data_IF_698777373983
#
_entry.id   IF_698777373983
#
_cell.length_a   1.000
_cell.length_b   1.000
_cell.length_c   1.000
_cell.angle_alpha   90.00
_cell.angle_beta   90.00
_cell.angle_gamma   90.00
#
_symmetry.space_group_name_H-M   'P 1'
#
loop_
_entity.id
_entity.type
_entity.pdbx_description
1 polymer ?
#
# COMPACT_ATOMS: atom_id res chain seq x y z
N UNK A 1 8.26 5.83 4.44
CA UNK A 1 8.77 5.18 3.53
C UNK A 1 8.83 3.73 3.32
N UNK A 2 8.34 3.66 2.29
CA UNK A 2 8.21 1.93 2.02
C UNK A 2 9.70 1.91 1.17
N UNK A 3 9.65 0.44 1.72
CA UNK A 3 10.89 -0.62 1.27
C UNK A 3 10.91 -0.75 -0.16
N UNK A 4 12.65 -0.99 -0.25
CA UNK A 4 12.56 -1.14 -1.88
C UNK A 4 11.83 -1.74 -2.56
N UNK A 5 11.00 -2.99 -2.21
CA UNK A 5 10.64 -3.88 -2.58
C UNK A 5 9.43 -4.28 -2.45
N UNK A 6 8.69 -3.04 -1.99
CA UNK A 6 7.28 -2.49 -1.79
C UNK A 6 7.61 -1.15 -3.23
N UNK A 7 8.39 -0.56 -3.21
CA UNK A 7 8.35 0.82 -4.35
C UNK A 7 8.37 0.01 -5.57
N UNK A 8 9.20 -1.65 -5.82
CA UNK A 8 9.44 -1.74 -6.90
C UNK A 8 8.02 -2.54 -7.60
N UNK A 9 7.31 -3.21 -6.70
CA UNK A 9 6.59 -3.82 -6.72
C UNK A 9 5.71 -2.72 -7.15
N UNK A 10 5.04 -1.58 -6.59
CA UNK A 10 4.16 -0.58 -6.69
C UNK A 10 4.45 0.25 -8.26
N UNK A 11 5.78 0.03 -9.06
CA UNK A 11 6.52 0.38 -10.18
C UNK A 11 5.59 -0.53 -11.16
N UNK A 12 6.02 -2.06 -10.57
CA UNK A 12 5.61 -2.72 -11.86
C UNK A 12 3.86 -2.68 -12.03
N UNK A 13 2.95 -2.73 -10.50
CA UNK A 13 1.46 -2.91 -10.66
C UNK A 13 1.04 -1.55 -11.64
N UNK A 14 1.78 -0.47 -11.69
CA UNK A 14 1.25 0.89 -12.46
C UNK A 14 1.87 0.79 -13.35
N UNK A 15 2.81 -0.11 -13.39
CA UNK A 15 3.17 -0.55 -15.01
C UNK A 15 2.25 -1.19 -16.14
N UNK A 16 1.51 -1.96 -15.42
CA UNK A 16 0.32 -2.80 -16.40
C UNK A 16 -0.47 -1.67 -16.57
N UNK A 17 -0.58 -0.51 -16.29
CA UNK A 17 -1.87 0.29 -16.74
C UNK A 17 -0.94 1.25 -17.69
N UNK A 18 -0.19 1.51 -17.92
CA UNK A 18 1.46 2.38 -18.78
C UNK A 18 2.56 2.76 -18.58
N UNK A 19 3.49 3.08 -19.06
CA UNK A 19 4.55 4.43 -18.75
C UNK A 19 4.34 5.54 -18.19
N UNK A 20 3.69 6.35 -18.54
CA UNK A 20 3.16 7.58 -17.79
C UNK A 20 2.92 7.27 -15.92
N UNK A 21 2.19 5.54 -15.98
CA UNK A 21 1.15 5.68 -14.38
C UNK A 21 2.95 4.82 -13.86
N UNK A 22 3.87 4.00 -14.40
CA UNK A 22 4.86 3.59 -13.96
C UNK A 22 5.79 5.03 -13.26
N UNK A 23 5.86 6.04 -14.32
CA UNK A 23 6.64 7.46 -13.78
C UNK A 23 5.95 7.89 -12.76
N UNK A 24 4.62 8.51 -12.27
CA UNK A 24 3.77 8.92 -11.19
C UNK A 24 4.71 7.76 -10.28
N UNK A 25 4.41 6.56 -10.17
CA UNK A 25 4.50 5.12 -9.23
C UNK A 25 6.00 5.54 -8.60
N UNK A 26 7.04 5.51 -9.78
CA UNK A 26 8.68 5.65 -9.65
C UNK A 26 8.53 7.24 -8.32
N UNK A 27 7.96 8.23 -8.47
CA UNK A 27 8.22 9.84 -8.13
C UNK A 27 7.50 9.27 -6.54
N UNK A 28 5.80 9.59 -6.57
CA UNK A 28 5.14 9.14 -5.53
C UNK A 28 4.79 7.39 -5.27
N UNK A 29 5.17 6.56 -5.45
CA UNK A 29 4.97 5.52 -4.82
C UNK A 29 4.29 4.64 -3.47
N UNK A 30 4.05 5.76 -2.74
CA UNK A 30 3.22 5.60 -1.57
C UNK A 30 1.81 6.21 -1.62
N UNK A 31 2.16 7.12 -2.34
CA UNK A 31 0.32 8.14 -2.51
C UNK A 31 0.04 7.06 -3.68
N UNK A 32 0.27 6.15 -4.55
CA UNK A 32 -0.16 5.47 -5.77
C UNK A 32 -0.73 4.32 -5.14
N UNK A 33 0.46 3.39 -4.05
CA UNK A 33 0.06 2.54 -3.19
C UNK A 33 -1.18 2.73 -2.37
N UNK A 34 -1.39 3.85 -1.72
CA UNK A 34 -2.81 4.01 -0.63
C UNK A 34 -3.55 4.03 -1.58
N UNK A 35 -3.83 4.75 -2.91
CA UNK A 35 -4.75 5.07 -3.57
C UNK A 35 -5.33 3.76 -4.23
N UNK A 36 -4.20 3.04 -4.66
CA UNK A 36 -5.04 1.36 -5.14
C UNK A 36 -5.59 0.77 -4.13
N UNK A 37 -5.18 0.79 -3.09
CA UNK A 37 -5.25 0.37 -1.87
C UNK A 37 -7.53 0.66 -1.05
N UNK A 38 -7.22 2.10 -1.45
CA UNK A 38 -8.29 2.76 -1.04
C UNK A 38 -9.58 2.08 -2.45
N UNK A 39 -9.06 1.77 -3.29
CA UNK A 39 -9.78 1.43 -4.63
C UNK A 39 -10.24 -0.01 -4.26
N UNK A 40 -9.03 -0.62 -4.34
CA UNK A 40 -9.87 -1.78 -3.48
C UNK A 40 -10.75 -2.00 -2.85
N UNK A 41 -10.37 -1.73 -1.52
CA UNK A 41 -11.44 -1.62 -0.45
C UNK A 41 -12.39 -1.14 -0.99
N UNK A 42 -12.94 -0.32 -1.65
CA UNK A 42 -14.64 -0.07 -2.49
C UNK A 42 -15.13 -0.82 -3.18
N UNK A 43 -14.22 -1.22 -3.82
CA UNK A 43 -14.64 -2.52 -4.96
C UNK A 43 -14.61 -4.10 -4.18
N UNK A 44 -13.91 -3.96 -3.52
CA UNK A 44 -13.96 -5.15 -3.02
C UNK A 44 -14.10 -5.15 -1.84
N UNK A 45 -15.73 -5.07 -0.99
CA UNK A 45 -16.15 -5.14 0.22
C UNK A 45 -15.35 -6.23 1.10
N UNK A 46 -15.53 -7.89 0.77
CA UNK A 46 -14.65 -9.35 1.41
C UNK A 46 -13.63 -8.68 1.62
N UNK A 47 -12.42 -8.32 0.79
CA UNK A 47 -10.91 -8.11 0.79
C UNK A 47 -10.61 -6.82 2.08
N UNK A 48 -12.19 -5.79 2.09
CA UNK A 48 -11.34 -4.74 3.37
C UNK A 48 -11.60 -5.39 4.78
N UNK A 49 -12.07 -6.87 4.81
CA UNK A 49 -11.58 -7.13 6.01
C UNK A 49 -10.30 -7.50 6.63
N UNK A 50 -9.31 -7.67 5.57
CA UNK A 50 -7.99 -7.89 5.54
C UNK A 50 -7.32 -6.68 5.17
N UNK A 51 -7.77 -5.75 4.79
CA UNK A 51 -7.47 -3.97 4.80
C UNK A 51 -7.57 -3.33 5.79
N UNK A 52 -8.46 -3.67 7.06
CA UNK A 52 -8.48 -2.72 7.95
C UNK A 52 -7.48 -2.48 8.51
N UNK A 53 -6.59 -3.15 8.46
CA UNK A 53 -5.16 -2.24 9.32
C UNK A 53 -4.08 -1.65 8.84
N UNK A 54 -5.21 -1.06 7.39
CA UNK A 54 -4.55 0.16 6.70
C UNK A 54 -4.75 1.60 7.23
N UNK A 55 -6.14 1.43 7.62
CA UNK A 55 -6.69 2.74 8.36
C UNK A 55 -6.12 2.95 9.40
N UNK A 56 -5.26 1.59 10.63
CA UNK A 56 -5.03 2.08 11.36
C UNK A 56 -3.12 2.42 11.17
N UNK A 57 -2.39 2.00 10.18
CA UNK A 57 -1.15 2.74 9.80
C UNK A 57 -1.52 4.49 9.50
N UNK A 58 -2.54 5.02 8.92
CA UNK A 58 -2.73 6.66 8.94
C UNK A 58 -2.98 7.29 10.06
N UNK A 59 -3.35 6.56 11.04
CA UNK A 59 -2.96 7.42 12.67
C UNK A 59 -0.97 6.89 13.54
N UNK A 60 -0.44 8.44 13.63
CA UNK A 60 0.70 8.73 13.72
C UNK A 60 1.36 7.45 14.80
N UNK A 61 0.67 7.22 15.89
CA UNK A 61 0.91 6.20 17.36
C UNK A 61 1.21 5.16 16.57
N UNK A 62 0.34 4.48 15.42
CA UNK A 62 -0.31 3.28 14.85
C UNK A 62 1.43 2.37 13.94
N UNK A 63 1.97 3.08 13.43
CA UNK A 63 2.75 2.49 12.72
C UNK A 63 4.13 1.63 13.40
N UNK A 64 4.56 1.21 14.60
CA UNK A 64 5.13 0.79 15.91
C UNK A 64 4.21 -0.09 15.75
N UNK A 65 2.77 -0.39 16.12
CA UNK A 65 2.18 -1.55 16.52
C UNK A 65 2.01 -2.59 14.72
N UNK A 66 1.51 -1.61 14.35
CA UNK A 66 1.91 -2.65 13.03
C UNK A 66 2.79 -3.17 12.58
N UNK A 67 3.82 -2.73 12.79
CA UNK A 67 5.08 -3.23 12.93
C UNK A 67 5.70 -4.29 13.90
N UNK A 68 5.04 -4.64 15.19
CA UNK A 68 4.94 -5.18 16.11
C UNK A 68 4.67 -6.30 15.51
N UNK A 69 3.09 -6.23 15.47
CA UNK A 69 2.16 -7.35 14.71
C UNK A 69 3.22 -8.19 13.47
N UNK A 70 3.69 -7.56 12.78
CA UNK A 70 4.28 -8.38 11.72
C UNK A 70 5.44 -8.84 11.48
N UNK A 71 5.75 -8.77 12.83
CA UNK A 71 6.95 -9.45 13.17
C UNK A 71 6.35 -10.39 14.17
N UNK A 72 5.60 -10.46 15.13
CA UNK A 72 4.53 -11.88 15.82
C UNK A 72 4.35 -12.73 14.76
N UNK A 73 4.08 -12.27 13.46
CA UNK A 73 3.16 -13.18 12.67
C UNK A 73 4.09 -13.96 11.88
N UNK A 74 5.37 -14.30 12.10
CA UNK A 74 6.31 -15.17 11.34
C UNK A 74 6.74 -16.13 12.45
#
# INVERSE_FOLDING_TARGET
MLSKATTQLTEEVFGYFGEEDKQKAKKEPEALLISLLLVLKRELPDVSSMLSDVEEALYEDNLKKARERLVQSK
#
